data_IF_800929779270
#
_entry.id   IF_800929779270
#
_cell.length_a   1.000
_cell.length_b   1.000
_cell.length_c   1.000
_cell.angle_alpha   90.00
_cell.angle_beta   90.00
_cell.angle_gamma   90.00
#
_symmetry.space_group_name_H-M   'P 1'
#
loop_
_entity.id
_entity.type
_entity.pdbx_description
1 polymer ?
#
# COMPACT_ATOMS: atom_id res chain seq x y z
N UNK A 1 29.77 -3.23 -7.61
CA UNK A 1 28.27 -3.95 -7.94
C UNK A 1 27.84 -4.42 -6.49
N UNK A 2 26.88 -3.44 -6.20
CA UNK A 2 26.57 -3.57 -4.35
C UNK A 2 25.19 -5.35 -4.91
N UNK A 3 25.58 -6.37 -4.23
CA UNK A 3 24.89 -7.33 -4.19
C UNK A 3 23.58 -6.89 -3.91
N UNK A 4 22.50 -6.78 -5.36
CA UNK A 4 20.84 -7.14 -4.73
C UNK A 4 20.78 -8.32 -4.13
N UNK A 5 20.75 -8.27 -3.25
CA UNK A 5 20.20 -9.33 -1.62
C UNK A 5 19.05 -9.15 -2.89
N UNK A 6 18.41 -10.64 -2.78
CA UNK A 6 17.36 -11.03 -3.56
C UNK A 6 16.43 -10.92 -2.56
N UNK A 7 15.69 -10.10 -2.38
CA UNK A 7 14.60 -9.28 -1.54
C UNK A 7 13.04 -9.52 -2.01
N UNK A 8 12.67 -10.73 -1.21
CA UNK A 8 11.57 -11.34 -1.90
C UNK A 8 10.57 -9.93 -2.30
N UNK A 9 9.42 -10.04 -3.13
CA UNK A 9 8.43 -9.22 -2.99
C UNK A 9 7.76 -9.32 -1.47
N UNK A 10 7.30 -8.07 -1.20
CA UNK A 10 6.90 -8.16 0.70
C UNK A 10 5.49 -7.64 0.48
N UNK A 11 4.82 -8.91 1.07
CA UNK A 11 2.86 -8.38 0.97
C UNK A 11 2.65 -7.56 2.12
N UNK A 12 1.73 -6.36 1.74
CA UNK A 12 1.05 -5.49 2.73
C UNK A 12 -0.46 -5.77 2.25
N UNK A 13 -1.15 -4.57 3.61
CA UNK A 13 -2.28 -3.95 2.98
C UNK A 13 -2.25 -2.96 3.86
N UNK A 14 -3.45 -2.10 3.19
CA UNK A 14 -3.59 -0.66 3.63
C UNK A 14 -4.53 -0.94 4.96
N UNK A 15 -4.61 -0.55 6.03
CA UNK A 15 -5.93 -0.36 6.98
C UNK A 15 -5.81 1.19 7.31
N UNK A 16 -7.09 1.07 7.47
CA UNK A 16 -7.67 2.82 7.38
C UNK A 16 -8.41 3.30 8.45
N UNK A 17 -8.29 3.53 9.34
CA UNK A 17 -8.93 4.16 10.86
C UNK A 17 -10.06 5.36 10.28
N UNK A 18 -9.93 6.23 9.59
CA UNK A 18 -10.36 7.31 9.57
C UNK A 18 -10.71 7.27 7.89
N UNK A 19 -11.71 7.30 7.18
CA UNK A 19 -11.95 8.29 5.88
C UNK A 19 -12.66 9.45 6.20
N UNK A 20 -11.65 10.09 5.76
CA UNK A 20 -12.36 11.58 5.69
C UNK A 20 -12.87 12.06 4.67
N UNK A 21 -13.07 11.50 4.11
CA UNK A 21 -13.79 11.82 2.62
C UNK A 21 -15.26 11.07 2.25
N UNK A 22 -15.46 9.80 3.08
CA UNK A 22 -16.83 9.29 2.85
C UNK A 22 -16.35 8.47 1.18
N UNK A 23 -15.47 8.31 0.85
CA UNK A 23 -15.35 7.29 -0.31
C UNK A 23 -15.25 5.84 -0.42
N UNK A 24 -14.82 6.00 0.92
CA UNK A 24 -13.59 4.16 0.81
C UNK A 24 -13.45 3.62 1.92
N UNK A 25 -14.32 3.95 2.82
CA UNK A 25 -14.75 3.11 3.74
C UNK A 25 -12.86 3.19 4.43
N UNK A 26 -13.41 2.27 5.94
CA UNK A 26 -12.57 1.71 7.20
C UNK A 26 -11.96 0.36 6.88
N UNK A 27 -10.75 -0.09 7.67
CA UNK A 27 -10.68 -1.27 7.54
C UNK A 27 -9.43 -1.47 6.54
N UNK A 28 -9.18 -2.44 5.88
CA UNK A 28 -8.40 -3.25 5.17
C UNK A 28 -9.08 -2.68 4.00
N UNK A 29 -8.71 -1.58 3.12
CA UNK A 29 -9.02 -1.04 2.11
C UNK A 29 -8.03 -0.98 0.69
N UNK A 30 -7.23 -1.40 0.56
CA UNK A 30 -6.45 -2.41 -0.13
C UNK A 30 -5.38 -3.08 -0.33
N UNK A 31 -4.87 -3.73 -0.95
CA UNK A 31 -3.76 -4.85 -0.64
C UNK A 31 -2.85 -4.55 -1.77
N UNK A 32 -1.61 -5.37 -1.39
CA UNK A 32 -0.60 -4.56 -1.77
C UNK A 32 0.82 -5.53 -1.76
N UNK A 33 2.10 -4.98 -3.44
CA UNK A 33 3.20 -5.63 -2.98
C UNK A 33 4.30 -5.08 -3.03
N UNK A 34 4.86 -4.99 -2.29
CA UNK A 34 6.48 -3.64 -2.42
C UNK A 34 6.85 -5.00 -3.06
N UNK A 35 7.38 -4.32 -4.44
CA UNK A 35 8.59 -5.24 -5.02
C UNK A 35 10.14 -4.70 -4.75
N UNK A 36 10.92 -5.49 -5.14
CA UNK A 36 12.05 -5.56 -4.63
C UNK A 36 13.53 -3.98 -4.89
N UNK A 37 12.57 -3.67 -6.24
CA UNK A 37 13.37 -2.61 -6.93
C UNK A 37 12.49 -1.50 -6.38
N UNK A 38 11.71 -1.61 -5.02
CA UNK A 38 11.07 -0.59 -4.53
C UNK A 38 9.90 -0.03 -5.22
N UNK A 39 9.49 -0.55 -6.16
CA UNK A 39 8.09 -0.12 -6.89
C UNK A 39 7.01 -0.87 -6.14
N UNK A 40 5.56 -0.24 -6.58
CA UNK A 40 4.57 -1.31 -5.31
C UNK A 40 3.33 -0.99 -6.01
N UNK A 41 2.93 -2.53 -6.11
CA UNK A 41 1.68 -2.74 -6.43
C UNK A 41 0.52 -2.57 -5.84
N UNK A 42 -0.55 -1.97 -5.67
CA UNK A 42 -2.19 -1.97 -4.84
C UNK A 42 -3.19 -2.07 -5.53
N UNK A 43 -3.72 -2.82 -5.11
CA UNK A 43 -5.43 -3.36 -5.60
C UNK A 43 -6.28 -2.56 -4.66
N UNK A 44 -7.55 -1.84 -4.87
CA UNK A 44 -7.94 -0.83 -3.99
C UNK A 44 -9.30 -2.06 -4.15
N UNK A 45 -10.11 -2.30 -2.76
CA UNK A 45 -11.26 -2.62 -2.65
C UNK A 45 -12.57 -2.09 -2.44
N UNK A 46 -13.02 -2.78 -2.50
CA UNK A 46 -14.45 -1.82 -2.15
C UNK A 46 -15.30 -1.50 -3.67
N UNK A 47 -16.26 -0.49 -3.61
CA UNK A 47 -17.52 -0.61 -5.14
C UNK A 47 -16.53 -0.13 -5.90
N UNK A 48 -15.82 0.64 -6.20
CA UNK A 48 -14.98 1.12 -6.90
C UNK A 48 -13.17 -0.18 -7.22
N UNK A 49 -13.34 -1.09 -7.46
CA UNK A 49 -12.06 -1.41 -6.99
C UNK A 49 -11.04 -0.75 -8.14
N UNK A 50 -9.62 -0.71 -8.36
CA UNK A 50 -8.72 0.04 -9.11
C UNK A 50 -7.92 -1.05 -8.94
N UNK A 51 -6.78 -0.91 -9.82
CA UNK A 51 -5.18 -1.58 -9.43
C UNK A 51 -3.99 -0.42 -9.86
N UNK A 52 -3.49 -0.06 -8.98
CA UNK A 52 -2.63 1.15 -9.33
C UNK A 52 -1.38 0.74 -8.88
N UNK A 53 -0.05 1.74 -9.72
CA UNK A 53 1.37 1.28 -9.65
C UNK A 53 2.20 2.58 -8.98
N UNK A 54 3.03 2.36 -8.09
CA UNK A 54 3.83 3.32 -7.94
C UNK A 54 5.48 3.09 -7.96
N UNK A 55 6.15 4.07 -8.75
CA UNK A 55 7.68 3.83 -8.47
C UNK A 55 8.12 3.68 -7.26
N UNK A 56 7.49 4.46 -6.21
CA UNK A 56 7.95 4.44 -5.38
C UNK A 56 6.92 4.04 -4.01
N UNK A 57 7.29 3.06 -2.88
CA UNK A 57 6.08 2.83 -1.59
C UNK A 57 5.85 4.15 -1.07
N UNK A 58 7.19 4.98 -0.99
CA UNK A 58 6.82 6.22 -0.03
C UNK A 58 5.85 7.30 -0.72
N UNK A 59 5.91 7.13 -1.94
CA UNK A 59 4.97 8.34 -2.70
C UNK A 59 3.11 7.27 -2.38
N UNK A 60 3.01 6.17 -2.72
CA UNK A 60 1.97 5.58 -2.04
C UNK A 60 1.27 6.26 -0.33
N UNK A 61 2.25 6.22 0.49
CA UNK A 61 2.16 6.28 1.81
C UNK A 61 1.64 7.85 1.84
N UNK A 62 2.63 8.58 1.20
CA UNK A 62 2.20 10.05 1.01
C UNK A 62 0.77 10.89 0.83
N UNK A 63 0.60 10.16 -0.65
CA UNK A 63 -0.67 10.28 -1.13
C UNK A 63 -2.07 9.47 -0.23
N UNK A 64 -1.95 8.44 0.29
CA UNK A 64 -2.92 7.60 0.97
C UNK A 64 -2.66 7.34 2.17
N UNK A 65 -1.62 8.08 3.22
CA UNK A 65 -1.51 8.21 4.60
C UNK A 65 -2.01 8.68 5.32
N UNK A 66 -2.83 9.95 4.72
CA UNK A 66 -3.65 11.04 5.18
C UNK A 66 -3.52 11.27 6.65
N UNK A 67 -1.83 11.71 7.06
CA UNK A 67 -1.26 11.92 8.15
C UNK A 67 -1.64 10.84 9.33
N UNK A 68 -1.44 9.65 9.17
CA UNK A 68 -1.89 8.45 9.66
C UNK A 68 -2.95 8.15 9.66
N UNK A 69 -3.85 8.58 9.38
CA UNK A 69 -5.49 7.97 9.21
C UNK A 69 -5.89 6.89 8.29
N UNK A 70 -4.66 6.32 7.67
CA UNK A 70 -4.36 4.83 6.94
C UNK A 70 -2.84 4.34 7.32
N UNK A 71 -2.40 3.04 7.46
CA UNK A 71 -1.77 2.93 8.05
C UNK A 71 -1.28 1.59 6.44
N UNK A 72 0.23 1.20 6.17
CA UNK A 72 0.69 0.29 5.75
C UNK A 72 1.00 -0.64 7.03
N UNK A 73 -0.02 -2.11 6.58
CA UNK A 73 0.40 -3.04 7.51
C UNK A 73 0.88 -4.63 6.72
N UNK A 74 2.18 -5.14 7.37
CA UNK A 74 3.19 -6.00 6.55
C UNK A 74 2.34 -7.37 6.77
N UNK A 75 2.37 -8.41 5.80
CA UNK A 75 1.63 -9.39 6.28
C UNK A 75 2.73 -10.62 6.45
N UNK A 76 3.94 -10.68 6.32
CA UNK A 76 5.63 -11.48 6.35
C UNK A 76 5.98 -11.11 7.70
N UNK A 77 5.53 -10.57 8.65
CA UNK A 77 6.44 -10.03 9.91
C UNK A 77 7.04 -11.70 10.66
#
# INVERSE_FOLDING_TARGET
>A
MARLVEQQPRRFYLDRDVDVTGASGIGRVADGVLWPDGTASLRWRGEHPSTVTWDRMTDAERIHGHGGATRIVWIDA
#
